data_IF_887009591025
#
_entry.id   IF_887009591025
#
_cell.length_a   1.000
_cell.length_b   1.000
_cell.length_c   1.000
_cell.angle_alpha   90.00
_cell.angle_beta   90.00
_cell.angle_gamma   90.00
#
_symmetry.space_group_name_H-M   'P 1'
#
loop_
_entity.id
_entity.type
_entity.pdbx_description
1 polymer ?
#
# COMPACT_ATOMS: atom_id res chain seq x y z
N UNK A 1 -38.21 -68.54 -1.45
CA UNK A 1 -37.09 -67.66 -2.24
C UNK A 1 -36.55 -66.89 -1.83
N UNK A 2 -35.31 -67.02 -1.24
CA UNK A 2 -33.91 -66.88 -1.19
C UNK A 2 -33.52 -65.71 -1.94
N UNK A 3 -32.75 -64.81 -1.40
CA UNK A 3 -31.73 -64.88 -0.59
C UNK A 3 -30.61 -64.02 -1.01
N UNK A 4 -29.75 -62.97 0.01
CA UNK A 4 -28.98 -62.45 -0.43
C UNK A 4 -27.59 -62.95 -1.24
N UNK A 5 -26.67 -62.06 -2.17
CA UNK A 5 -25.42 -61.97 -1.82
C UNK A 5 -25.09 -61.10 -2.64
N UNK A 6 -23.99 -60.11 -2.79
CA UNK A 6 -23.24 -59.56 -3.58
C UNK A 6 -22.06 -60.97 -3.39
N UNK A 7 -21.12 -61.18 -4.74
CA UNK A 7 -19.92 -60.99 -4.05
C UNK A 7 -18.49 -60.14 -5.23
N UNK A 8 -17.31 -60.30 -5.05
CA UNK A 8 -16.45 -59.79 -5.43
C UNK A 8 -15.98 -60.63 -6.41
N UNK A 9 -15.49 -59.56 -7.21
CA UNK A 9 -13.99 -60.69 -7.98
C UNK A 9 -13.30 -59.61 -9.41
N UNK A 10 -12.51 -59.36 -9.81
CA UNK A 10 -11.13 -59.37 -9.41
C UNK A 10 -10.62 -58.70 -10.47
N UNK A 11 -9.18 -57.94 -9.85
CA UNK A 11 -8.09 -57.19 -10.14
C UNK A 11 -7.48 -57.55 -11.35
N UNK A 12 -7.50 -57.26 -12.49
CA UNK A 12 -5.76 -57.50 -13.36
C UNK A 12 -5.65 -56.39 -13.97
N UNK A 13 -4.52 -55.84 -13.48
CA UNK A 13 -3.03 -54.71 -14.07
C UNK A 13 -2.91 -55.20 -15.11
N UNK A 14 -2.73 -54.47 -16.31
CA UNK A 14 -1.33 -53.93 -16.71
C UNK A 14 -1.59 -53.40 -18.42
N UNK A 15 -0.53 -51.82 -18.21
CA UNK A 15 0.31 -51.88 -18.96
C UNK A 15 -0.37 -50.62 -20.60
N UNK A 16 -0.14 -49.38 -20.52
CA UNK A 16 0.76 -48.62 -21.35
C UNK A 16 0.60 -47.29 -21.64
N UNK A 17 1.29 -45.41 -20.76
CA UNK A 17 1.55 -44.82 -20.88
C UNK A 17 1.08 -44.24 -22.77
N UNK A 18 0.99 -42.70 -23.23
CA UNK A 18 0.47 -41.45 -22.02
C UNK A 18 -0.07 -41.12 -23.33
N UNK A 19 -1.13 -40.03 -23.23
CA UNK A 19 -1.89 -39.42 -24.43
C UNK A 19 -2.18 -37.80 -23.49
N UNK A 20 -1.62 -37.05 -24.10
CA UNK A 20 -1.69 -35.70 -23.24
C UNK A 20 -3.30 -34.86 -22.91
N UNK A 21 -3.17 -34.30 -22.57
CA UNK A 21 -4.11 -33.34 -22.24
C UNK A 21 -3.81 -32.01 -21.43
N UNK A 22 -3.24 -31.07 -22.21
CA UNK A 22 -2.58 -29.71 -21.45
C UNK A 22 -3.44 -29.12 -20.27
N UNK A 23 -2.52 -28.94 -19.21
CA UNK A 23 -2.70 -27.83 -18.11
C UNK A 23 -2.35 -26.43 -18.63
N UNK A 24 -3.14 -25.25 -18.28
CA UNK A 24 -2.58 -24.31 -19.13
C UNK A 24 -1.80 -23.15 -18.03
N UNK A 25 -1.15 -22.74 -18.63
CA UNK A 25 -0.43 -22.02 -18.47
C UNK A 25 -0.13 -20.83 -17.30
N UNK A 26 1.24 -21.27 -16.39
CA UNK A 26 1.73 -20.15 -15.77
C UNK A 26 2.95 -20.05 -16.23
N UNK A 27 3.57 -19.44 -17.13
CA UNK A 27 4.73 -19.41 -17.18
C UNK A 27 4.98 -17.75 -17.86
N UNK A 28 5.25 -17.11 -16.96
CA UNK A 28 5.86 -15.40 -17.98
C UNK A 28 6.58 -16.01 -19.02
N UNK A 29 6.14 -15.00 -20.35
CA UNK A 29 6.97 -14.91 -21.31
C UNK A 29 8.16 -13.79 -21.25
N UNK A 30 9.21 -14.06 -21.11
CA UNK A 30 10.47 -13.60 -20.90
C UNK A 30 11.13 -13.77 -22.64
N UNK A 31 10.79 -12.79 -23.25
CA UNK A 31 11.23 -12.60 -24.76
C UNK A 31 12.55 -11.28 -25.12
N UNK A 32 13.48 -11.70 -23.53
CA UNK A 32 14.65 -11.16 -23.56
C UNK A 32 15.27 -11.41 -24.68
N UNK A 33 15.65 -10.49 -25.80
CA UNK A 33 16.56 -10.13 -26.46
C UNK A 33 17.91 -9.68 -25.95
N UNK A 34 19.29 -10.20 -25.23
CA UNK A 34 20.24 -9.57 -24.94
C UNK A 34 20.92 -9.64 -26.06
N UNK A 35 21.65 -7.91 -25.98
CA UNK A 35 22.14 -7.34 -26.96
C UNK A 35 23.68 -6.86 -25.67
N UNK A 36 24.60 -7.77 -25.91
CA UNK A 36 25.87 -7.23 -25.52
C UNK A 36 27.06 -6.38 -26.17
N UNK A 37 27.96 -6.10 -25.24
CA UNK A 37 28.98 -5.08 -25.59
C UNK A 37 30.14 -6.21 -26.41
N UNK A 38 30.13 -5.65 -27.90
CA UNK A 38 30.89 -6.63 -28.21
C UNK A 38 32.26 -6.05 -27.88
N UNK A 39 33.46 -7.16 -27.06
CA UNK A 39 34.67 -6.75 -27.14
C UNK A 39 35.55 -7.31 -27.82
N UNK A 40 36.25 -6.73 -28.61
CA UNK A 40 36.87 -7.11 -29.86
C UNK A 40 38.02 -7.79 -29.45
N UNK A 41 37.37 -9.46 -29.42
CA UNK A 41 38.63 -10.37 -29.72
C UNK A 41 39.57 -10.36 -30.67
N UNK A 42 41.06 -10.53 -30.21
CA UNK A 42 42.20 -11.03 -30.72
C UNK A 42 42.27 -11.61 -32.10
N UNK A 43 41.31 -11.94 -33.02
CA UNK A 43 41.08 -12.33 -34.38
C UNK A 43 40.86 -13.80 -34.87
N UNK A 44 40.14 -14.10 -33.56
CA UNK A 44 39.61 -15.85 -34.02
C UNK A 44 38.40 -15.80 -33.77
N UNK A 45 37.33 -15.05 -34.05
CA UNK A 45 35.40 -15.38 -34.59
C UNK A 45 35.09 -15.23 -32.87
N UNK A 46 35.89 -15.68 -31.84
CA UNK A 46 35.01 -16.49 -30.76
C UNK A 46 34.38 -14.92 -30.70
N UNK A 47 33.35 -15.52 -30.05
CA UNK A 47 32.07 -13.97 -29.48
C UNK A 47 31.86 -14.48 -28.16
N UNK A 48 32.83 -13.97 -27.19
CA UNK A 48 32.33 -14.12 -25.57
C UNK A 48 31.20 -14.00 -25.35
N UNK A 49 30.37 -14.34 -24.73
CA UNK A 49 28.98 -14.02 -24.54
C UNK A 49 29.15 -13.92 -22.67
N UNK A 50 28.90 -12.67 -22.24
CA UNK A 50 29.62 -12.44 -21.34
C UNK A 50 28.08 -12.52 -20.38
N UNK A 51 27.17 -13.21 -20.08
CA UNK A 51 25.99 -13.04 -19.33
C UNK A 51 26.06 -12.55 -18.03
N UNK A 52 25.86 -11.32 -18.40
CA UNK A 52 25.92 -10.32 -17.39
C UNK A 52 24.16 -10.10 -17.15
N UNK A 53 23.77 -9.73 -16.05
CA UNK A 53 22.42 -9.87 -15.44
C UNK A 53 22.39 -8.62 -14.67
N UNK A 54 21.77 -7.30 -14.95
CA UNK A 54 21.32 -6.21 -14.04
C UNK A 54 19.99 -6.83 -13.32
N UNK A 55 20.15 -6.74 -11.70
CA UNK A 55 18.99 -7.22 -10.91
C UNK A 55 18.96 -6.12 -9.59
N UNK A 56 17.83 -5.42 -9.68
CA UNK A 56 17.28 -4.44 -9.09
C UNK A 56 16.42 -5.03 -7.64
N UNK A 57 16.63 -4.60 -6.33
CA UNK A 57 16.32 -5.21 -5.60
C UNK A 57 15.66 -4.03 -4.25
N UNK A 58 14.70 -4.56 -3.64
CA UNK A 58 13.92 -3.85 -2.37
C UNK A 58 13.91 -4.49 -1.25
N UNK A 59 15.06 -4.27 -0.26
CA UNK A 59 14.75 -5.37 0.96
C UNK A 59 14.17 -4.76 1.71
N UNK A 60 13.04 -3.95 1.48
CA UNK A 60 11.77 -3.77 1.98
C UNK A 60 10.61 -3.00 1.08
N UNK A 61 9.66 -4.07 1.01
CA UNK A 61 8.75 -3.56 -0.26
C UNK A 61 7.51 -2.29 0.19
N UNK A 62 7.47 -2.35 1.09
CA UNK A 62 6.80 -1.18 1.83
C UNK A 62 7.46 -0.13 3.21
N UNK A 63 7.13 1.34 3.29
CA UNK A 63 8.29 1.47 4.01
C UNK A 63 6.57 2.89 4.92
N UNK A 64 7.25 2.94 6.48
CA UNK A 64 6.26 3.46 6.75
C UNK A 64 6.72 4.60 7.49
N UNK A 65 6.46 6.08 6.80
CA UNK A 65 6.89 7.71 7.18
C UNK A 65 5.96 7.93 8.15
N UNK A 66 6.82 9.17 8.89
CA UNK A 66 5.85 10.17 9.64
C UNK A 66 5.73 11.27 9.16
N UNK A 67 4.95 12.70 8.65
CA UNK A 67 4.86 13.44 8.40
C UNK A 67 5.89 14.35 8.92
N UNK A 68 6.55 15.42 7.78
CA UNK A 68 7.30 16.33 8.45
C UNK A 68 9.00 15.46 8.25
N UNK A 69 8.81 14.45 8.67
CA UNK A 69 10.16 13.50 8.93
C UNK A 69 10.85 13.49 7.36
N UNK A 70 12.16 12.86 7.47
CA UNK A 70 12.88 12.63 6.13
C UNK A 70 12.42 11.11 5.80
N UNK A 71 12.06 10.10 5.20
CA UNK A 71 12.53 9.03 4.36
C UNK A 71 13.32 8.65 3.47
N UNK A 72 13.45 7.19 3.34
CA UNK A 72 14.25 6.43 2.45
C UNK A 72 13.33 5.37 1.49
N UNK A 73 13.20 5.65 0.52
CA UNK A 73 12.95 4.33 -0.34
C UNK A 73 13.94 3.27 -0.51
N UNK A 74 14.05 2.13 -0.37
CA UNK A 74 15.16 1.23 -0.51
C UNK A 74 15.17 0.79 -2.11
N UNK A 75 16.48 0.88 -2.48
CA UNK A 75 16.65 0.30 -3.68
C UNK A 75 18.50 0.16 -4.47
N UNK A 76 18.46 -1.02 -4.59
CA UNK A 76 19.87 -1.41 -4.53
C UNK A 76 19.93 -2.35 -6.20
N UNK A 77 20.77 -2.21 -6.82
CA UNK A 77 21.05 -3.10 -8.17
C UNK A 77 22.46 -3.94 -7.61
N UNK A 78 22.77 -4.86 -8.46
CA UNK A 78 23.57 -6.07 -8.50
C UNK A 78 23.86 -6.23 -10.27
N UNK A 79 25.17 -6.56 -10.07
CA UNK A 79 25.48 -7.31 -11.67
C UNK A 79 25.98 -8.86 -11.33
N UNK A 80 24.93 -10.07 -11.89
CA UNK A 80 25.85 -11.52 -12.05
C UNK A 80 25.81 -11.75 -13.12
N UNK A 81 27.33 -12.18 -13.09
CA UNK A 81 28.22 -11.72 -12.25
C UNK A 81 29.02 -10.39 -12.19
N UNK A 82 29.48 -10.39 -10.76
CA UNK A 82 30.10 -9.38 -10.43
C UNK A 82 30.85 -8.75 -11.53
N UNK A 83 30.76 -6.97 -12.06
CA UNK A 83 31.46 -6.63 -13.06
C UNK A 83 33.05 -6.21 -12.37
N UNK A 84 34.08 -6.51 -13.31
CA UNK A 84 35.51 -5.98 -13.02
C UNK A 84 35.92 -4.82 -13.29
N UNK A 85 34.59 -4.05 -13.63
CA UNK A 85 34.49 -2.18 -14.06
C UNK A 85 33.08 -1.56 -13.90
N UNK A 86 32.80 -0.50 -13.10
CA UNK A 86 31.83 0.21 -13.06
C UNK A 86 31.52 0.78 -14.37
N UNK A 87 30.04 0.13 -14.47
CA UNK A 87 29.29 0.68 -15.41
C UNK A 87 28.29 1.43 -15.14
N UNK A 88 28.20 2.81 -16.10
CA UNK A 88 27.37 3.86 -15.75
C UNK A 88 26.07 4.14 -16.36
N UNK A 89 25.37 3.74 -14.55
CA UNK A 89 23.56 3.40 -15.03
C UNK A 89 23.06 4.45 -14.30
N UNK A 90 21.70 5.06 -15.13
CA UNK A 90 20.64 5.54 -14.87
C UNK A 90 19.67 5.12 -14.23
N UNK A 91 19.50 6.13 -13.07
CA UNK A 91 18.36 5.68 -12.30
C UNK A 91 16.98 6.38 -12.72
N UNK A 92 15.84 5.96 -12.51
CA UNK A 92 14.53 7.17 -12.57
C UNK A 92 13.61 6.44 -11.78
N UNK A 93 13.61 7.14 -10.31
CA UNK A 93 12.45 7.25 -10.12
C UNK A 93 10.65 7.99 -9.95
N UNK A 94 9.58 7.20 -10.57
CA UNK A 94 8.66 7.55 -10.43
C UNK A 94 7.56 7.02 -9.34
N UNK A 95 6.28 8.06 -9.45
CA UNK A 95 5.28 7.96 -8.58
C UNK A 95 3.88 7.15 -9.21
N UNK A 96 3.34 6.08 -8.86
CA UNK A 96 2.45 5.44 -9.17
C UNK A 96 1.24 5.49 -8.72
N UNK A 97 0.52 6.42 -9.38
CA UNK A 97 -1.09 5.96 -9.00
C UNK A 97 -1.54 5.00 -8.38
N UNK A 98 -1.94 4.60 -7.26
CA UNK A 98 -3.07 3.89 -6.68
C UNK A 98 -3.47 2.94 -8.15
N UNK A 99 -3.57 1.47 -8.55
CA UNK A 99 -5.14 0.74 -9.28
C UNK A 99 -5.79 1.28 -9.50
N UNK A 100 -6.36 2.25 -9.81
CA UNK A 100 -7.62 2.64 -10.47
C UNK A 100 -8.08 1.55 -11.28
N UNK A 101 -8.83 0.75 -10.86
CA UNK A 101 -9.91 -0.59 -11.03
C UNK A 101 -10.48 0.28 -12.42
N UNK A 102 -10.22 -0.44 -13.80
CA UNK A 102 -10.64 0.29 -14.96
C UNK A 102 -12.24 0.86 -14.65
N UNK A 103 -12.26 2.02 -14.77
CA UNK A 103 -13.24 3.32 -15.12
C UNK A 103 -13.39 4.23 -15.68
N UNK A 104 -12.23 4.62 -16.42
CA UNK A 104 -12.29 6.29 -17.40
C UNK A 104 -11.45 5.84 -18.11
N UNK A 105 -12.24 5.96 -19.39
CA UNK A 105 -11.42 5.97 -21.25
C UNK A 105 -10.83 7.05 -21.12
N UNK A 106 -10.67 8.20 -20.34
CA UNK A 106 -9.91 9.19 -20.52
C UNK A 106 -9.25 9.77 -19.43
N UNK A 107 -8.03 9.07 -18.71
CA UNK A 107 -6.92 9.64 -17.65
C UNK A 107 -5.81 8.15 -17.88
N UNK A 108 -4.68 8.43 -18.63
CA UNK A 108 -3.70 7.63 -18.39
C UNK A 108 -3.10 8.52 -17.05
N UNK A 109 -3.78 8.14 -16.11
CA UNK A 109 -2.56 8.90 -14.89
C UNK A 109 -1.46 8.69 -14.67
N UNK A 110 -1.15 9.45 -15.87
CA UNK A 110 0.91 8.87 -16.49
C UNK A 110 1.55 9.01 -14.93
N UNK A 111 1.99 8.09 -14.97
CA UNK A 111 3.37 7.67 -14.16
C UNK A 111 4.56 9.15 -14.11
N UNK A 112 4.33 9.25 -12.63
CA UNK A 112 4.50 11.14 -12.33
C UNK A 112 6.26 10.80 -12.07
N UNK A 113 7.14 11.68 -12.95
CA UNK A 113 8.47 11.72 -12.81
C UNK A 113 9.07 12.27 -11.17
N UNK A 114 9.52 11.62 -10.40
CA UNK A 114 10.01 12.11 -9.07
C UNK A 114 11.26 12.27 -9.48
N UNK A 115 12.55 11.42 -10.10
CA UNK A 115 13.88 12.12 -9.86
C UNK A 115 14.78 11.20 -11.14
N UNK A 116 14.82 11.62 -11.90
CA UNK A 116 16.34 11.26 -12.83
C UNK A 116 17.77 11.35 -12.84
N UNK A 117 18.44 10.11 -12.38
CA UNK A 117 19.75 10.70 -11.98
C UNK A 117 20.75 9.71 -13.03
N UNK A 118 22.04 10.13 -12.99
CA UNK A 118 22.75 9.38 -13.67
C UNK A 118 24.24 9.94 -13.67
N UNK A 119 25.28 9.03 -12.71
CA UNK A 119 26.53 9.76 -12.59
C UNK A 119 26.40 11.20 -11.25
N UNK A 120 26.98 11.83 -11.14
CA UNK A 120 27.01 12.74 -10.45
C UNK A 120 25.86 13.95 -10.57
N UNK A 121 24.82 13.94 -11.76
CA UNK A 121 23.87 14.43 -12.42
C UNK A 121 22.13 14.04 -11.76
N UNK A 122 21.62 15.25 -11.53
CA UNK A 122 20.24 14.10 -11.15
C UNK A 122 19.53 15.54 -11.58
N UNK A 123 17.82 15.12 -11.69
CA UNK A 123 16.81 16.42 -12.14
C UNK A 123 15.45 15.91 -11.13
N UNK A 124 14.99 16.65 -10.27
CA UNK A 124 13.80 16.21 -9.89
C UNK A 124 12.58 17.30 -10.12
N UNK A 125 11.42 16.43 -9.95
CA UNK A 125 10.22 17.36 -10.92
C UNK A 125 8.78 17.56 -10.17
N UNK A 126 7.83 17.95 -10.33
CA UNK A 126 6.88 18.75 -9.82
C UNK A 126 6.99 19.03 -8.45
N UNK A 127 6.27 18.49 -7.58
CA UNK A 127 6.60 18.97 -5.69
C UNK A 127 7.57 18.15 -5.43
N UNK A 128 8.21 17.37 -5.88
CA UNK A 128 9.69 16.90 -5.52
C UNK A 128 10.98 17.42 -5.87
N UNK A 129 10.84 18.59 -6.30
CA UNK A 129 11.69 19.87 -6.74
C UNK A 129 12.33 19.77 -5.07
N UNK A 130 13.74 19.58 -4.89
CA UNK A 130 14.67 20.15 -3.69
C UNK A 130 14.42 19.22 -2.71
N UNK A 131 13.51 18.62 -2.55
CA UNK A 131 13.08 18.09 -1.56
C UNK A 131 13.60 16.20 -1.52
N UNK A 132 13.67 15.61 -2.84
CA UNK A 132 14.66 14.36 -3.12
C UNK A 132 15.98 15.09 -3.53
N UNK A 133 16.88 13.70 -2.27
CA UNK A 133 17.85 12.95 -3.21
C UNK A 133 18.58 11.52 -3.21
N UNK A 134 19.45 10.71 -4.05
CA UNK A 134 19.81 9.79 -3.50
C UNK A 134 21.11 9.77 -2.53
N UNK A 135 20.98 8.27 -1.80
CA UNK A 135 21.72 8.39 -0.81
C UNK A 135 23.13 7.71 -0.91
N UNK A 136 23.37 6.91 -2.05
CA UNK A 136 24.32 6.47 -2.31
C UNK A 136 25.56 5.85 -1.50
N UNK A 137 24.77 5.38 -0.30
CA UNK A 137 26.06 4.75 0.52
C UNK A 137 26.91 3.85 -0.01
N UNK A 138 26.75 3.32 -0.81
CA UNK A 138 27.44 1.89 -1.22
C UNK A 138 27.42 2.28 -3.16
N UNK A 139 28.63 1.39 -3.76
CA UNK A 139 28.16 0.95 -4.96
C UNK A 139 26.63 0.11 -4.84
N UNK A 140 25.90 0.10 -6.46
CA UNK A 140 24.84 0.12 -6.75
C UNK A 140 23.76 0.79 -5.12
N UNK A 141 23.96 1.51 -4.35
CA UNK A 141 22.37 2.07 -4.08
C UNK A 141 22.00 2.94 -4.41
N UNK A 142 20.97 2.56 -5.12
CA UNK A 142 19.91 3.86 -5.76
C UNK A 142 18.67 4.35 -4.66
N UNK A 143 18.65 4.55 -3.69
CA UNK A 143 17.66 4.27 -2.83
C UNK A 143 17.60 6.18 -2.78
N UNK A 144 16.26 6.12 -2.76
CA UNK A 144 15.51 7.90 -2.94
C UNK A 144 15.46 7.86 -1.15
N UNK A 145 15.99 9.07 -0.82
CA UNK A 145 15.61 10.00 0.32
C UNK A 145 14.32 11.11 -0.19
N UNK A 146 13.32 11.30 0.40
CA UNK A 146 12.51 12.27 0.42
C UNK A 146 12.32 13.34 2.05
N UNK A 147 12.81 14.31 1.82
CA UNK A 147 12.84 15.65 2.66
C UNK A 147 10.90 15.81 2.98
N UNK A 148 11.20 16.25 4.10
CA UNK A 148 9.50 16.54 4.80
C UNK A 148 8.48 16.11 3.80
N UNK A 149 8.46 14.64 4.36
CA UNK A 149 7.12 13.90 3.94
C UNK A 149 5.43 14.85 3.92
N UNK A 150 5.04 14.95 3.07
CA UNK A 150 3.89 15.44 3.29
C UNK A 150 2.66 14.19 2.80
N UNK A 151 1.52 14.53 3.00
CA UNK A 151 0.17 13.45 2.95
C UNK A 151 0.19 13.28 1.51
N UNK A 152 0.40 14.00 0.29
CA UNK A 152 0.62 13.86 -0.87
C UNK A 152 1.56 12.78 -1.51
N UNK A 153 2.49 12.66 -0.57
CA UNK A 153 3.37 12.14 -1.02
C UNK A 153 3.63 10.31 -0.65
N UNK A 154 2.77 9.88 0.36
CA UNK A 154 1.72 8.65 0.11
C UNK A 154 1.79 7.73 -1.32
N UNK A 155 2.02 6.81 -1.90
CA UNK A 155 1.55 5.76 -2.62
C UNK A 155 2.81 5.23 -3.31
N UNK A 156 3.02 4.39 -4.40
CA UNK A 156 3.73 3.45 -4.43
C UNK A 156 4.97 4.03 -5.46
N UNK A 157 6.15 3.72 -5.51
CA UNK A 157 7.05 4.28 -6.15
C UNK A 157 7.74 3.54 -6.79
N UNK A 158 8.47 3.70 -7.96
CA UNK A 158 9.22 2.66 -8.87
C UNK A 158 10.45 3.06 -8.96
N UNK A 159 11.31 2.63 -8.79
CA UNK A 159 12.91 2.22 -9.21
C UNK A 159 13.18 1.80 -10.49
N UNK A 160 13.39 2.38 -11.38
CA UNK A 160 14.21 1.58 -12.69
C UNK A 160 15.21 2.27 -13.07
N UNK A 161 16.25 1.17 -13.14
CA UNK A 161 17.70 0.98 -13.42
C UNK A 161 18.41 0.70 -14.45
N UNK A 162 19.03 1.58 -15.43
CA UNK A 162 18.82 1.65 -16.76
C UNK A 162 20.25 1.42 -17.13
N UNK A 163 20.80 0.38 -17.98
CA UNK A 163 22.34 -0.23 -17.65
C UNK A 163 21.99 -0.18 -19.34
N UNK A 164 22.66 1.05 -20.72
CA UNK A 164 22.44 0.59 -22.16
C UNK A 164 21.11 0.43 -22.53
N UNK A 165 21.00 -0.70 -22.79
CA UNK A 165 18.92 -0.87 -23.51
C UNK A 165 18.58 -1.87 -22.83
N UNK A 166 19.29 -2.27 -20.93
CA UNK A 166 18.99 -3.27 -20.03
C UNK A 166 18.50 -2.70 -19.03
N UNK A 167 17.52 -3.05 -18.48
CA UNK A 167 16.22 -1.88 -17.39
C UNK A 167 15.92 -2.94 -16.65
N UNK A 168 15.69 -2.96 -15.39
CA UNK A 168 14.95 -3.26 -14.35
C UNK A 168 14.60 -2.50 -13.33
N UNK A 169 13.57 -3.20 -12.34
CA UNK A 169 12.64 -2.18 -11.87
C UNK A 169 12.32 -3.02 -10.88
N UNK A 170 12.05 -1.78 -9.04
CA UNK A 170 11.08 -2.96 -8.41
C UNK A 170 10.59 -1.54 -7.95
N UNK A 171 9.71 -1.97 -6.93
CA UNK A 171 8.02 -1.06 -6.76
C UNK A 171 8.79 -1.17 -5.17
N UNK A 172 8.06 0.00 -4.43
CA UNK A 172 8.56 0.58 -3.01
C UNK A 172 7.30 1.42 -2.73
N UNK A 173 6.56 0.77 -1.84
CA UNK A 173 4.86 1.46 -1.26
C UNK A 173 5.46 2.32 -0.13
N UNK A 174 5.07 4.02 0.09
CA UNK A 174 5.23 4.52 1.11
C UNK A 174 3.70 4.94 1.59
N UNK A 175 4.06 4.30 3.04
CA UNK A 175 2.49 5.28 3.70
C UNK A 175 3.12 5.92 4.76
N UNK A 176 1.99 6.78 5.69
CA UNK A 176 2.32 7.43 6.57
C UNK A 176 1.58 6.75 7.75
N UNK A 177 2.35 7.06 8.88
CA UNK A 177 1.62 6.72 10.22
C UNK A 177 0.68 8.14 10.33
N UNK A 178 -0.08 7.78 10.66
CA UNK A 178 -1.63 8.16 11.26
C UNK A 178 -2.32 7.45 11.86
N UNK A 179 -3.53 7.88 12.17
CA UNK A 179 -5.31 7.56 12.50
C UNK A 179 -6.44 7.92 11.80
N UNK A 180 -7.37 6.78 11.62
CA UNK A 180 -8.38 7.42 11.17
C UNK A 180 -9.19 7.36 11.94
N UNK A 181 -10.44 8.23 12.10
CA UNK A 181 -11.54 8.99 12.74
C UNK A 181 -12.59 9.08 12.21
N UNK A 182 -13.79 8.90 12.59
CA UNK A 182 -15.08 9.56 11.87
C UNK A 182 -15.51 10.93 11.78
N UNK A 183 -15.74 11.43 11.20
CA UNK A 183 -16.51 12.75 10.80
C UNK A 183 -17.67 13.18 10.33
N UNK A 184 -18.17 13.37 11.13
CA UNK A 184 -19.96 14.19 10.85
C UNK A 184 -20.35 15.72 10.81
N UNK A 185 -21.52 15.39 9.83
CA UNK A 185 -21.91 17.30 10.36
C UNK A 185 -22.20 17.47 11.67
N UNK A 186 -22.14 18.99 11.68
CA UNK A 186 -22.49 19.74 12.87
C UNK A 186 -23.70 19.68 12.88
N UNK A 187 -24.64 19.55 11.70
CA UNK A 187 -26.29 19.34 11.45
C UNK A 187 -26.78 17.82 11.51
N UNK A 188 -25.59 17.01 12.15
CA UNK A 188 -25.89 15.61 11.67
C UNK A 188 -25.65 14.48 11.19
N UNK A 189 -26.23 13.41 10.92
CA UNK A 189 -25.23 12.03 10.26
C UNK A 189 -26.05 12.61 8.77
N UNK A 190 -24.65 11.60 8.25
CA UNK A 190 -25.43 11.63 6.31
C UNK A 190 -25.25 12.90 5.57
N UNK A 191 -24.90 13.82 5.94
CA UNK A 191 -24.76 15.34 5.08
C UNK A 191 -24.06 15.37 4.24
N UNK A 192 -22.78 14.67 3.76
CA UNK A 192 -21.84 14.62 2.77
C UNK A 192 -22.25 14.08 1.85
N UNK A 193 -22.00 14.45 0.57
CA UNK A 193 -21.55 13.78 -0.47
C UNK A 193 -20.11 13.48 -0.25
N UNK A 194 -19.15 12.84 -1.88
CA UNK A 194 -17.82 12.28 -1.32
C UNK A 194 -17.12 13.58 -1.73
N UNK A 195 -18.13 14.71 -2.05
CA UNK A 195 -16.80 16.15 -2.64
C UNK A 195 -16.74 16.45 -1.19
N UNK A 196 -17.84 16.64 -0.74
CA UNK A 196 -18.09 17.16 0.02
C UNK A 196 -17.24 16.81 1.36
N UNK A 197 -17.04 14.94 1.79
CA UNK A 197 -16.11 14.57 2.26
C UNK A 197 -14.99 14.59 2.43
N UNK A 198 -14.16 14.98 1.21
CA UNK A 198 -12.57 15.16 1.07
C UNK A 198 -12.74 16.22 1.89
N UNK A 199 -13.79 17.25 1.22
CA UNK A 199 -12.80 18.72 1.48
C UNK A 199 -12.95 18.85 2.95
N UNK A 200 -14.09 18.21 4.05
CA UNK A 200 -14.03 18.67 5.55
C UNK A 200 -13.31 17.89 5.71
N UNK A 201 -12.49 16.37 5.62
CA UNK A 201 -11.16 16.10 5.60
C UNK A 201 -9.45 16.72 5.93
N UNK A 202 -10.01 17.72 4.31
CA UNK A 202 -8.80 18.94 4.17
C UNK A 202 -9.20 19.80 5.15
N UNK A 203 -10.04 20.36 5.54
CA UNK A 203 -10.22 21.19 6.37
C UNK A 203 -9.79 20.78 8.03
N UNK A 204 -9.71 19.63 8.35
CA UNK A 204 -9.06 19.06 9.39
C UNK A 204 -7.39 18.70 8.95
N UNK A 205 -6.53 19.46 8.10
CA UNK A 205 -5.40 18.63 7.64
C UNK A 205 -5.60 17.02 7.66
N UNK A 206 -6.22 16.48 7.17
CA UNK A 206 -6.31 14.82 7.08
C UNK A 206 -6.94 15.09 5.23
N UNK A 207 -6.82 13.34 4.70
CA UNK A 207 -7.14 13.34 3.71
C UNK A 207 -8.87 11.90 4.00
N UNK A 208 -9.24 11.56 3.27
CA UNK A 208 -10.02 10.60 3.18
C UNK A 208 -9.11 9.08 3.29
N UNK A 209 -9.42 8.31 4.17
CA UNK A 209 -8.76 7.16 4.97
C UNK A 209 -8.87 6.11 3.78
N UNK A 210 -8.13 5.66 3.48
CA UNK A 210 -8.24 4.49 2.49
C UNK A 210 -8.72 3.03 2.62
N UNK A 211 -9.05 1.84 2.48
CA UNK A 211 -9.50 1.15 3.07
C UNK A 211 -8.91 -0.01 3.51
N UNK A 212 -7.82 0.10 3.03
CA UNK A 212 -6.71 -0.55 4.26
C UNK A 212 -6.77 0.24 5.35
N UNK A 213 -6.49 1.55 5.77
CA UNK A 213 -6.26 2.49 6.82
C UNK A 213 -7.27 2.49 7.88
N UNK A 214 -8.69 1.99 7.27
CA UNK A 214 -9.77 1.95 8.09
C UNK A 214 -9.94 0.53 8.52
N UNK A 215 -9.48 -0.74 7.55
CA UNK A 215 -9.08 -1.64 8.50
C UNK A 215 -8.41 -1.94 9.43
N UNK A 216 -7.27 -1.32 9.12
CA UNK A 216 -6.35 -1.25 10.28
C UNK A 216 -6.82 -0.53 11.66
N UNK A 217 -7.24 0.43 11.19
CA UNK A 217 -7.96 1.20 12.56
C UNK A 217 -9.09 0.12 13.10
N UNK A 218 -9.98 -0.28 12.62
CA UNK A 218 -10.68 -1.45 13.26
C UNK A 218 -10.36 -2.71 13.71
N UNK A 219 -9.03 -2.98 12.94
CA UNK A 219 -8.53 -3.74 14.00
C UNK A 219 -7.59 -3.42 15.38
N UNK A 220 -7.54 -1.97 15.15
CA UNK A 220 -7.08 -1.80 16.59
C UNK A 220 -8.17 -1.09 17.16
N UNK A 221 -9.95 -1.32 16.98
CA UNK A 221 -10.76 -1.15 17.91
C UNK A 221 -11.47 -0.13 17.66
N UNK A 222 -11.17 0.53 16.36
CA UNK A 222 -11.95 1.28 15.93
C UNK A 222 -13.98 0.66 15.94
N UNK A 223 -14.29 1.10 16.21
CA UNK A 223 -15.69 0.94 16.56
C UNK A 223 -16.76 2.04 15.88
N UNK A 224 -17.58 2.31 15.03
CA UNK A 224 -18.72 3.41 14.79
C UNK A 224 -19.87 3.26 13.60
N UNK A 225 -20.70 3.06 13.86
CA UNK A 225 -22.09 2.76 13.53
C UNK A 225 -22.76 3.83 12.36
N UNK A 226 -21.77 4.32 12.16
CA UNK A 226 -22.13 5.06 10.61
C UNK A 226 -21.39 4.80 9.47
N UNK A 227 -21.91 4.59 8.56
CA UNK A 227 -21.24 5.06 6.97
C UNK A 227 -21.18 5.25 6.55
N UNK A 228 -19.42 5.57 6.24
CA UNK A 228 -18.38 7.38 6.08
C UNK A 228 -17.88 6.76 4.35
N UNK A 229 -17.50 7.70 3.92
CA UNK A 229 -16.52 7.82 2.79
C UNK A 229 -15.28 7.42 2.65
N UNK A 230 -14.89 6.68 2.09
CA UNK A 230 -13.35 6.56 1.43
C UNK A 230 -12.86 7.00 0.54
N UNK A 231 -11.35 7.19 0.00
CA UNK A 231 -10.66 7.37 -0.60
C UNK A 231 -11.00 7.10 -2.42
N UNK A 232 -11.61 5.77 -2.28
CA UNK A 232 -11.56 4.89 -3.02
C UNK A 232 -13.54 5.17 -3.74
N UNK A 233 -13.91 5.74 -3.06
CA UNK A 233 -15.47 6.15 -2.92
C UNK A 233 -16.37 4.70 -3.02
N UNK A 234 -15.94 4.27 -1.90
CA UNK A 234 -16.63 3.56 -1.51
C UNK A 234 -17.55 4.03 -0.01
N UNK A 235 -17.90 3.08 0.66
CA UNK A 235 -19.02 3.62 1.78
C UNK A 235 -19.11 2.57 2.61
N UNK A 236 -18.43 2.13 3.96
CA UNK A 236 -18.37 1.91 4.75
C UNK A 236 -18.24 2.00 6.42
N UNK A 237 -18.74 0.89 7.21
CA UNK A 237 -18.57 1.26 8.76
C UNK A 237 -17.90 0.18 9.82
N UNK A 238 -16.85 0.19 10.36
CA UNK A 238 -16.44 -0.64 11.29
C UNK A 238 -17.28 -1.22 12.19
N UNK A 239 -17.48 -2.23 12.51
CA UNK A 239 -17.77 -3.41 14.12
C UNK A 239 -17.26 -4.22 14.68
N UNK A 240 -16.94 -3.53 15.68
CA UNK A 240 -16.06 -4.72 16.90
C UNK A 240 -17.14 -5.23 17.59
N UNK A 241 -18.26 -4.56 18.04
CA UNK A 241 -19.22 -5.66 18.84
C UNK A 241 -20.88 -5.11 18.13
N UNK A 242 -20.82 -6.33 17.36
CA UNK A 242 -22.32 -6.86 16.75
C UNK A 242 -23.06 -6.50 17.99
N UNK A 243 -24.58 -5.70 17.00
CA UNK A 243 -25.56 -5.39 17.89
C UNK A 243 -26.57 -4.57 16.82
N UNK A 244 -28.14 -5.05 17.15
CA UNK A 244 -28.91 -4.96 16.34
C UNK A 244 -29.18 -3.64 15.21
N UNK A 245 -29.02 -2.70 15.57
CA UNK A 245 -28.66 -1.30 15.32
C UNK A 245 -27.63 -0.90 14.11
N UNK A 246 -27.00 -2.06 14.40
CA UNK A 246 -25.63 -2.01 13.73
C UNK A 246 -24.89 -3.05 12.67
N UNK A 247 -25.89 -3.33 11.85
CA UNK A 247 -25.98 -4.73 11.27
C UNK A 247 -26.23 -6.12 11.50
N UNK A 248 -26.85 -5.99 12.75
CA UNK A 248 -27.53 -7.05 13.40
C UNK A 248 -26.66 -7.82 14.33
N UNK A 249 -27.62 -8.56 15.35
CA UNK A 249 -26.82 -9.09 16.35
C UNK A 249 -25.86 -10.77 16.26
N UNK A 250 -26.52 -10.87 14.93
CA UNK A 250 -25.71 -12.45 14.84
C UNK A 250 -24.82 -12.37 13.63
N UNK A 251 -24.24 -11.34 13.27
CA UNK A 251 -23.37 -10.99 12.40
C UNK A 251 -21.91 -10.97 13.39
N UNK A 252 -20.73 -11.69 12.62
CA UNK A 252 -19.62 -11.60 13.52
C UNK A 252 -18.75 -10.47 13.18
N UNK A 253 -18.21 -9.68 14.21
CA UNK A 253 -17.23 -8.63 13.78
C UNK A 253 -16.66 -8.36 12.34
N UNK A 254 -16.71 -6.70 12.22
CA UNK A 254 -15.88 -6.99 10.82
C UNK A 254 -16.16 -5.41 10.09
N UNK A 255 -15.93 -5.08 8.91
CA UNK A 255 -15.93 -4.46 7.92
C UNK A 255 -16.90 -4.28 6.94
N UNK A 256 -18.45 -3.42 7.46
CA UNK A 256 -19.39 -3.51 6.60
C UNK A 256 -19.64 -2.60 5.35
N UNK A 257 -19.19 -2.94 4.07
CA UNK A 257 -19.11 -2.06 3.46
C UNK A 257 -20.57 -2.14 2.43
N UNK A 258 -21.09 -0.84 1.75
CA UNK A 258 -21.91 -0.42 0.94
C UNK A 258 -21.32 -0.87 -0.60
N UNK A 259 -20.27 -0.81 -0.94
CA UNK A 259 -19.38 -0.76 -1.96
C UNK A 259 -19.34 0.43 -2.83
N UNK A 260 -18.87 1.03 -3.97
CA UNK A 260 -18.89 1.76 -4.83
C UNK A 260 -20.15 2.49 -4.68
N UNK A 261 -20.29 3.82 -4.72
CA UNK A 261 -21.05 4.69 -4.24
C UNK A 261 -21.35 5.61 -5.52
N UNK A 262 -22.67 6.36 -5.59
CA UNK A 262 -22.87 7.43 -6.15
C UNK A 262 -21.96 8.82 -5.49
N UNK A 263 -20.75 9.16 -6.23
CA UNK A 263 -20.26 10.41 -5.56
C UNK A 263 -20.84 11.94 -5.42
N UNK A 264 -21.95 12.04 -6.33
CA UNK A 264 -22.72 13.25 -6.14
C UNK A 264 -24.01 13.21 -5.50
N UNK A 265 -25.02 11.68 -5.61
CA UNK A 265 -26.02 11.75 -4.96
C UNK A 265 -25.82 11.27 -3.57
N UNK A 266 -25.10 10.40 -3.18
CA UNK A 266 -25.42 9.34 -1.95
C UNK A 266 -25.05 9.95 -0.78
N UNK A 267 -24.89 10.45 0.30
CA UNK A 267 -24.99 11.11 1.48
C UNK A 267 -24.53 10.03 2.78
N UNK A 268 -23.26 10.51 3.15
CA UNK A 268 -22.79 9.71 4.32
C UNK A 268 -22.10 10.48 5.22
N UNK A 269 -21.18 10.18 6.37
CA UNK A 269 -20.43 10.53 6.42
C UNK A 269 -18.78 10.60 6.01
N UNK A 270 -17.96 10.98 6.91
CA UNK A 270 -16.58 10.53 6.68
C UNK A 270 -15.67 9.72 7.39
N UNK A 271 -14.66 9.10 7.10
CA UNK A 271 -14.07 8.58 7.87
C UNK A 271 -12.28 9.29 7.50
N UNK A 272 -11.37 9.65 7.68
CA UNK A 272 -10.64 11.13 7.69
C UNK A 272 -9.22 10.22 8.20
N UNK A 273 -8.17 10.44 7.85
CA UNK A 273 -6.83 9.87 7.91
C UNK A 273 -5.62 11.20 8.28
N UNK A 274 -5.48 11.05 9.64
CA UNK A 274 -4.88 12.48 10.03
C UNK A 274 -2.99 11.73 10.29
N UNK A 275 -2.04 12.19 9.49
CA UNK A 275 -0.98 11.82 9.76
C UNK A 275 0.01 12.71 10.69
N UNK A 276 -1.20 13.82 11.33
CA UNK A 276 -0.65 14.66 11.86
C UNK A 276 0.00 14.14 13.78
N UNK A 277 1.03 14.73 14.24
CA UNK A 277 1.49 13.91 15.51
C UNK A 277 1.15 15.22 16.70
N UNK A 278 -0.16 16.09 16.17
CA UNK A 278 -0.58 16.86 17.14
C UNK A 278 -1.95 16.48 18.05
N UNK A 279 -1.54 15.35 18.07
CA UNK A 279 -2.36 14.09 19.37
C UNK A 279 -1.65 14.11 20.73
N UNK A 280 -2.26 15.22 22.00
CA UNK A 280 -1.76 14.92 23.61
C UNK A 280 -2.22 12.95 23.78
N UNK A 281 -1.04 12.10 23.78
CA UNK A 281 -1.48 10.93 24.73
C UNK A 281 -1.96 11.60 25.62
N UNK A 282 -2.83 11.27 26.80
CA UNK A 282 -3.69 11.26 28.14
C UNK A 282 -3.30 9.47 28.38
N UNK A 283 -3.21 9.48 29.60
CA UNK A 283 -3.90 8.28 30.32
C UNK A 283 -5.21 8.25 30.20
N UNK A 284 -6.00 7.55 30.05
CA UNK A 284 -7.34 7.30 30.00
C UNK A 284 -7.41 6.45 31.00
N UNK A 285 -7.60 6.58 32.67
CA UNK A 285 -8.30 5.76 33.12
C UNK A 285 -9.61 5.74 32.82
N UNK A 286 -10.15 3.97 32.45
CA UNK A 286 -11.45 3.75 32.43
C UNK A 286 -11.81 2.92 33.64
N UNK A 287 -12.67 3.08 34.82
CA UNK A 287 -13.31 2.56 35.54
C UNK A 287 -14.49 1.73 35.36
N UNK A 288 -14.32 0.41 35.19
CA UNK A 288 -15.58 -0.43 35.37
C UNK A 288 -16.12 -0.63 37.08
N UNK A 289 -17.19 0.41 37.41
CA UNK A 289 -18.23 -0.07 38.27
C UNK A 289 -18.60 -1.03 38.30
N UNK A 290 -18.11 -2.37 39.43
CA UNK A 290 -19.21 -3.50 39.60
C UNK A 290 -19.59 -3.45 41.47
N UNK A 291 -20.52 -3.60 41.88
CA UNK A 291 -21.12 -3.87 43.16
C UNK A 291 -19.81 -4.73 44.01
N UNK A 292 -19.26 -5.15 43.57
CA UNK A 292 -18.11 -6.43 44.09
C UNK A 292 -16.63 -5.81 44.16
N UNK A 293 -16.06 -5.09 43.10
CA UNK A 293 -14.75 -4.38 42.67
C UNK A 293 -14.76 -3.37 42.19
N UNK A 294 -13.93 -3.00 41.73
CA UNK A 294 -13.48 -0.90 40.70
C UNK A 294 -12.20 -2.33 40.00
N UNK A 295 -12.08 -2.15 38.37
CA UNK A 295 -11.19 -2.28 37.90
C UNK A 295 -10.73 -1.29 37.15
N UNK A 296 -9.60 -0.82 37.18
CA UNK A 296 -8.86 0.35 36.48
C UNK A 296 -7.99 -0.16 35.58
N UNK A 297 -8.62 -0.06 34.07
CA UNK A 297 -8.33 -0.54 33.36
C UNK A 297 -7.07 0.78 32.70
N UNK A 298 -6.07 0.86 32.56
CA UNK A 298 -4.86 2.32 32.38
C UNK A 298 -5.25 1.67 30.45
N UNK A 299 -5.89 2.83 29.30
CA UNK A 299 -4.78 2.68 28.29
C UNK A 299 -4.72 4.15 27.68
N UNK A 300 -3.43 4.04 27.15
CA UNK A 300 -3.16 5.01 27.04
C UNK A 300 -4.11 5.55 25.37
N UNK A 301 -4.75 6.72 25.71
CA UNK A 301 -5.72 6.90 24.76
C UNK A 301 -4.94 8.25 24.09
N UNK A 302 -4.86 8.81 22.85
CA UNK A 302 -4.86 9.78 22.13
C UNK A 302 -5.98 10.82 21.99
N UNK A 303 -5.81 12.10 22.07
CA UNK A 303 -6.97 12.85 21.67
C UNK A 303 -6.41 13.90 20.29
N UNK A 304 -7.08 13.82 19.60
CA UNK A 304 -7.51 14.48 17.96
C UNK A 304 -7.83 15.74 18.40
N UNK A 305 -7.06 17.01 18.71
CA UNK A 305 -7.73 18.24 18.30
C UNK A 305 -7.89 18.47 17.02
N UNK A 306 -8.99 18.31 16.64
CA UNK A 306 -9.62 19.26 15.26
C UNK A 306 -9.43 20.82 14.94
N UNK A 307 -9.04 21.01 13.66
CA UNK A 307 -9.24 22.61 13.44
C UNK A 307 -10.77 23.29 13.88
N UNK A 308 -11.87 22.27 13.64
CA UNK A 308 -13.28 22.75 14.13
C UNK A 308 -13.85 22.78 15.51
N UNK A 309 -12.68 22.50 16.50
CA UNK A 309 -12.51 22.83 17.57
C UNK A 309 -13.49 21.26 18.04
N UNK A 310 -13.41 20.60 17.51
CA UNK A 310 -13.87 19.03 18.21
C UNK A 310 -12.48 18.66 18.53
N UNK A 311 -12.74 17.52 19.88
CA UNK A 311 -11.84 16.62 19.97
C UNK A 311 -12.20 14.97 19.94
N UNK A 312 -11.49 14.77 19.73
CA UNK A 312 -11.99 13.27 19.21
C UNK A 312 -10.77 12.06 20.12
N UNK A 313 -11.37 11.68 20.73
CA UNK A 313 -10.59 10.17 21.94
C UNK A 313 -10.28 9.17 20.72
N UNK A 314 -9.26 8.71 20.63
CA UNK A 314 -9.00 7.61 19.80
C UNK A 314 -8.34 6.39 20.88
N UNK A 315 -9.18 5.40 20.74
CA UNK A 315 -8.76 4.30 21.88
C UNK A 315 -7.44 3.59 20.98
N UNK A 316 -6.73 3.93 19.86
CA UNK A 316 -5.77 2.88 19.26
C UNK A 316 -4.42 3.37 20.01
N UNK A 317 -3.67 2.34 20.08
CA UNK A 317 -2.28 2.64 21.38
C UNK A 317 -1.22 3.10 20.23
N UNK A 318 -1.38 2.88 18.72
CA UNK A 318 -0.88 3.12 17.99
C UNK A 318 -0.08 4.77 17.59
N UNK A 319 -0.85 5.54 18.50
CA UNK A 319 -0.63 6.87 18.26
C UNK A 319 0.59 7.46 19.39
N UNK A 320 1.15 6.54 20.90
CA UNK A 320 1.29 6.91 21.74
C UNK A 320 2.73 6.73 21.87
#
# INVERSE_FOLDING_TARGET
>A
MLGLHRPLVVVWVYLLFPGAGGRSSFYGYNNGFHYQDISNGNGNGEIYFNGIRLLVESPQSSVLGTRGNSITLPCKYRYEPELTAPRRTRVKWSWLPASTTAASTDAFTAETDVMVAMGNRHRSYGGFRGRVRLRRSTPGDMSLVINELQLNDTGRYRCEVIDGLEDESVTVELELKGVVFPYYSKKGRYHFNFFAAHQVCQDQEATLATAEQLFSAWEDGLDWCNAGWLADGTAQYPITVPRHGCGGEDLAPGLRSYGRRQRFLNLYDAFCFSASTKGECEHVTAALLTPSLTVLFHHIGCLLNLKDGKQLHSSSPGLC
#
